data_IF_252889633009
#
_entry.id   IF_252889633009
#
_cell.length_a   1.000
_cell.length_b   1.000
_cell.length_c   1.000
_cell.angle_alpha   90.00
_cell.angle_beta   90.00
_cell.angle_gamma   90.00
#
_symmetry.space_group_name_H-M   'P 1'
#
loop_
_entity.id
_entity.type
_entity.pdbx_description
1 polymer ?
#
# COMPACT_ATOMS: atom_id res chain seq x y z
N UNK A 1 5.18 14.12 10.64
CA UNK A 1 4.37 13.42 9.78
C UNK A 1 4.46 11.50 9.73
N UNK A 2 3.27 11.22 9.17
CA UNK A 2 2.88 10.00 9.44
C UNK A 2 3.25 8.49 8.13
N UNK A 3 3.46 7.63 8.69
CA UNK A 3 3.51 6.94 7.64
C UNK A 3 2.55 6.01 7.82
N UNK A 4 1.62 5.44 7.42
CA UNK A 4 0.54 4.70 7.41
C UNK A 4 0.65 2.68 7.77
N UNK A 5 1.77 2.62 6.61
CA UNK A 5 1.67 1.47 6.33
C UNK A 5 1.38 -0.28 6.58
N UNK A 6 -0.05 0.11 6.19
CA UNK A 6 -1.18 -0.46 5.98
C UNK A 6 -2.12 -0.06 4.74
N UNK A 7 -1.78 0.68 3.99
CA UNK A 7 -2.48 0.83 2.70
C UNK A 7 -3.34 -0.62 2.15
N UNK A 8 -4.38 -0.39 1.84
CA UNK A 8 -5.77 -1.58 1.36
C UNK A 8 -6.76 -0.74 1.20
N UNK A 9 -7.63 -1.59 0.52
CA UNK A 9 -8.82 -1.48 -0.08
C UNK A 9 -9.90 -1.56 1.51
N UNK A 10 -9.96 -2.20 1.97
CA UNK A 10 -10.83 -2.44 3.56
C UNK A 10 -10.14 -1.50 4.50
N UNK A 11 -9.55 -0.93 4.30
CA UNK A 11 -9.14 0.79 4.96
C UNK A 11 -9.36 1.70 5.20
N UNK A 12 -10.15 1.75 3.79
CA UNK A 12 -11.12 2.84 3.22
C UNK A 12 -12.36 3.06 3.40
N UNK A 13 -13.22 3.33 4.06
CA UNK A 13 -14.86 3.45 3.93
C UNK A 13 -15.12 4.70 3.50
N UNK A 14 -16.33 4.62 2.78
CA UNK A 14 -17.37 5.56 2.39
C UNK A 14 -17.75 6.34 4.10
N UNK A 15 -17.57 7.84 4.26
CA UNK A 15 -18.22 7.87 4.97
C UNK A 15 -19.77 8.15 4.77
N UNK A 16 -20.25 8.05 6.41
CA UNK A 16 -21.98 8.46 6.31
C UNK A 16 -22.53 10.23 6.10
N UNK A 17 -22.71 10.15 4.92
CA UNK A 17 -23.01 12.56 4.36
C UNK A 17 -23.84 12.72 5.99
N UNK A 18 -24.47 11.78 6.17
CA UNK A 18 -25.67 12.38 7.36
C UNK A 18 -24.53 12.32 8.77
N UNK A 19 -24.02 11.69 9.28
CA UNK A 19 -23.11 11.36 10.33
C UNK A 19 -22.08 12.86 10.36
N UNK A 20 -22.21 13.03 9.13
CA UNK A 20 -20.46 14.65 8.76
C UNK A 20 -21.12 15.63 8.32
N UNK A 21 -22.46 15.77 8.44
CA UNK A 21 -23.00 16.92 8.06
C UNK A 21 -22.55 17.63 6.42
N UNK A 22 -22.21 16.42 5.62
CA UNK A 22 -22.14 16.94 4.23
C UNK A 22 -23.32 16.90 3.32
N UNK A 23 -22.45 17.25 2.34
CA UNK A 23 -23.53 16.74 1.07
C UNK A 23 -24.11 15.23 0.25
N UNK A 24 -25.19 14.89 0.55
CA UNK A 24 -25.89 13.15 0.66
C UNK A 24 -25.24 12.51 -1.04
N UNK A 25 -25.07 14.09 -1.73
CA UNK A 25 -24.54 13.70 -3.41
C UNK A 25 -22.76 13.45 -3.38
N UNK A 26 -22.34 14.03 -1.98
CA UNK A 26 -20.85 14.37 -1.87
C UNK A 26 -20.17 12.71 -1.54
N UNK A 27 -19.40 12.30 -2.29
CA UNK A 27 -18.76 10.53 -2.13
C UNK A 27 -17.20 11.18 -0.99
N UNK A 28 -17.23 10.94 0.15
CA UNK A 28 -16.03 11.25 0.83
C UNK A 28 -15.98 9.66 1.23
N UNK A 29 -14.10 9.59 0.62
CA UNK A 29 -13.25 8.36 1.33
C UNK A 29 -13.05 8.87 2.39
N UNK A 30 -12.91 7.96 3.83
CA UNK A 30 -11.75 8.22 4.96
C UNK A 30 -11.14 6.73 4.69
N UNK A 31 -9.79 7.36 5.27
CA UNK A 31 -8.64 6.42 5.94
C UNK A 31 -8.70 5.86 7.34
N UNK A 32 -9.22 4.70 7.69
CA UNK A 32 -8.88 4.15 9.05
C UNK A 32 -8.02 2.95 9.31
N UNK A 33 -8.10 2.58 10.22
CA UNK A 33 -6.97 1.96 10.76
C UNK A 33 -5.51 2.36 11.13
N UNK A 34 -5.72 3.28 11.84
CA UNK A 34 -3.96 3.97 12.31
C UNK A 34 -3.36 3.13 13.59
N UNK A 35 -3.82 1.68 13.36
CA UNK A 35 -3.29 1.04 14.77
C UNK A 35 -1.44 0.70 14.44
N UNK A 36 -1.38 0.62 13.21
CA UNK A 36 0.25 0.25 13.15
C UNK A 36 0.69 1.87 12.34
N UNK A 37 0.54 2.92 12.10
CA UNK A 37 0.75 4.36 11.86
C UNK A 37 2.30 4.40 12.15
N UNK A 38 2.98 5.11 11.67
CA UNK A 38 4.39 5.41 12.19
C UNK A 38 4.90 6.72 12.09
N UNK A 39 5.32 7.49 12.78
CA UNK A 39 6.09 8.64 12.73
C UNK A 39 7.39 8.92 12.32
N UNK A 40 7.22 9.12 11.09
CA UNK A 40 9.13 9.45 10.59
C UNK A 40 9.74 10.99 11.28
N UNK A 41 8.93 11.67 11.38
CA UNK A 41 9.68 12.41 12.26
C UNK A 41 9.67 12.58 13.81
N UNK A 42 10.68 13.11 14.45
CA UNK A 42 10.97 12.98 15.67
C UNK A 42 10.22 14.37 16.65
N UNK A 43 9.81 14.36 17.90
CA UNK A 43 9.70 15.82 18.64
C UNK A 43 9.81 17.08 17.79
N UNK A 44 11.40 17.67 17.17
CA UNK A 44 11.50 18.70 16.70
C UNK A 44 11.21 18.46 15.56
N UNK A 45 10.86 17.42 14.98
CA UNK A 45 10.11 17.71 13.57
C UNK A 45 11.55 17.50 12.29
N UNK A 46 12.35 17.04 12.91
CA UNK A 46 13.64 16.46 12.15
C UNK A 46 13.14 14.64 11.71
N UNK A 47 13.97 14.60 10.41
CA UNK A 47 13.39 13.15 10.06
C UNK A 47 14.35 12.34 11.03
N UNK A 48 13.87 11.03 11.26
CA UNK A 48 14.24 10.12 12.21
C UNK A 48 14.99 8.92 11.64
N UNK A 49 16.24 8.67 12.15
CA UNK A 49 17.08 7.81 11.69
C UNK A 49 16.47 6.56 11.38
N UNK A 50 16.87 5.95 9.89
CA UNK A 50 16.13 4.55 9.55
C UNK A 50 16.69 3.28 10.62
N UNK A 51 15.65 2.35 11.32
CA UNK A 51 15.84 1.11 11.75
C UNK A 51 16.55 0.33 10.61
N UNK A 52 17.34 -0.71 11.31
CA UNK A 52 17.99 -1.59 10.40
C UNK A 52 17.13 -3.43 10.49
N UNK A 53 16.57 -3.47 11.36
CA UNK A 53 15.83 -4.86 11.52
C UNK A 53 14.87 -4.78 12.12
N UNK A 54 13.45 -4.44 11.14
CA UNK A 54 12.16 -4.17 11.31
C UNK A 54 10.93 -5.68 10.72
N UNK A 55 10.59 -5.96 12.08
CA UNK A 55 9.75 -7.37 11.84
C UNK A 55 8.84 -6.59 10.72
N UNK A 56 8.19 -7.11 9.92
CA UNK A 56 7.26 -6.80 8.72
C UNK A 56 5.70 -7.08 9.43
N UNK A 57 5.36 -5.69 9.05
CA UNK A 57 3.69 -5.67 9.46
C UNK A 57 3.25 -4.98 8.29
N UNK A 58 1.47 -5.72 8.91
CA UNK A 58 0.48 -4.76 7.72
C UNK A 58 0.36 -6.02 6.38
N UNK A 59 -0.28 -5.71 5.03
CA UNK A 59 -0.42 -6.96 4.66
C UNK A 59 -0.20 -7.29 3.61
N UNK A 60 0.55 -8.40 3.52
CA UNK A 60 1.55 -9.15 2.24
C UNK A 60 1.18 -8.69 0.63
N UNK A 61 0.26 -8.64 0.51
CA UNK A 61 -0.40 -8.51 -0.83
C UNK A 61 0.13 -6.93 -1.37
N UNK A 62 0.27 -5.95 -0.49
CA UNK A 62 0.44 -5.07 -1.05
C UNK A 62 1.15 -4.03 -0.25
N UNK A 63 1.92 -4.75 0.86
CA UNK A 63 3.24 -4.10 1.34
C UNK A 63 4.20 -3.89 0.60
N UNK A 64 5.01 -2.95 0.82
CA UNK A 64 6.17 -2.53 -0.16
C UNK A 64 7.31 -3.29 -0.14
N UNK A 65 8.24 -3.10 -1.06
CA UNK A 65 9.84 -4.18 -1.10
C UNK A 65 10.34 -3.86 0.23
N UNK A 66 10.29 -2.55 0.84
CA UNK A 66 10.87 -2.10 1.80
C UNK A 66 10.19 -2.90 2.97
N UNK A 67 8.97 -2.69 3.11
CA UNK A 67 8.43 -3.73 4.13
C UNK A 67 8.71 -5.38 4.52
N UNK A 68 8.79 -5.57 3.07
CA UNK A 68 9.44 -7.14 2.51
C UNK A 68 10.95 -7.17 2.87
N UNK A 69 11.42 -6.78 3.16
CA UNK A 69 13.27 -6.52 3.60
C UNK A 69 13.45 -5.92 4.92
N UNK A 70 12.02 -5.71 5.97
CA UNK A 70 12.64 -4.95 6.72
C UNK A 70 13.50 -3.87 6.75
N UNK A 71 12.82 -3.01 6.09
CA UNK A 71 13.49 -2.03 6.00
C UNK A 71 12.70 -0.73 6.86
N UNK A 72 13.16 0.36 6.96
CA UNK A 72 11.98 1.37 7.45
C UNK A 72 11.43 2.25 6.11
N UNK A 73 10.37 2.06 6.54
CA UNK A 73 9.08 2.52 5.86
C UNK A 73 8.95 3.99 5.73
N UNK A 74 8.89 4.74 4.79
CA UNK A 74 8.91 6.15 4.21
C UNK A 74 7.66 6.38 3.97
N UNK A 75 6.86 7.41 3.49
CA UNK A 75 5.78 8.12 2.82
C UNK A 75 6.09 7.31 1.24
N UNK A 76 7.09 6.58 0.96
CA UNK A 76 7.05 6.00 -0.84
C UNK A 76 6.60 4.61 -0.41
N UNK A 77 6.52 4.04 0.54
CA UNK A 77 5.88 2.84 0.57
C UNK A 77 4.80 2.49 1.05
N UNK A 78 3.79 3.93 1.63
CA UNK A 78 2.54 4.06 1.55
C UNK A 78 1.96 4.05 -0.24
N UNK A 79 2.62 4.89 -1.08
CA UNK A 79 2.51 4.84 -2.35
C UNK A 79 2.61 3.43 -2.93
N UNK A 80 3.31 3.12 -2.94
CA UNK A 80 4.21 1.63 -3.53
C UNK A 80 2.67 0.61 -3.18
N UNK A 81 2.17 0.77 -1.75
CA UNK A 81 0.91 0.24 -1.58
C UNK A 81 -0.44 0.63 -2.40
N UNK A 82 -0.09 1.86 -2.36
CA UNK A 82 -1.13 2.15 -2.64
C UNK A 82 -1.38 1.93 -4.49
N UNK A 83 -0.44 1.83 -5.37
CA UNK A 83 0.08 1.45 -6.44
C UNK A 83 -0.84 0.01 -6.73
N UNK A 84 -0.03 -1.02 -5.83
CA UNK A 84 -0.62 -2.01 -6.11
C UNK A 84 -2.29 -2.30 -5.70
N UNK A 85 -2.69 -1.82 -5.03
CA UNK A 85 -4.20 -1.68 -4.40
C UNK A 85 -4.53 -1.08 -5.73
N UNK A 86 -4.47 0.13 -6.47
CA UNK A 86 -5.12 0.19 -7.59
C UNK A 86 -4.91 -0.33 -8.74
N UNK A 87 -3.83 -0.82 -9.13
CA UNK A 87 -3.28 -1.99 -9.99
C UNK A 87 -5.01 -3.28 -9.87
N UNK A 88 -4.85 -3.68 -8.66
CA UNK A 88 -5.59 -4.75 -8.28
C UNK A 88 -7.08 -4.16 -8.64
N UNK A 89 -7.61 -3.09 -7.95
CA UNK A 89 -9.11 -2.59 -8.45
C UNK A 89 -9.08 -2.29 -9.77
N UNK A 90 -8.26 -2.20 -10.25
CA UNK A 90 -8.64 -1.63 -12.25
C UNK A 90 -8.44 -3.29 -12.85
N UNK A 91 -7.34 -4.13 -12.64
CA UNK A 91 -7.40 -5.33 -13.34
C UNK A 91 -7.85 -6.81 -13.00
N UNK A 92 -8.28 -6.69 -11.51
CA UNK A 92 -9.01 -7.64 -10.86
C UNK A 92 -7.86 -8.06 -10.22
N UNK A 93 -6.75 -8.08 -10.26
CA UNK A 93 -5.94 -9.38 -9.83
C UNK A 93 -4.58 -8.47 -10.31
N UNK A 94 -3.84 -8.97 -8.78
CA UNK A 94 -1.86 -8.86 -9.20
C UNK A 94 -1.07 -9.92 -9.18
N UNK A 95 0.04 -9.76 -10.04
CA UNK A 95 0.58 -11.00 -9.96
C UNK A 95 0.64 -12.36 -9.44
N UNK A 96 1.01 -11.45 -8.15
CA UNK A 96 1.07 -12.89 -6.63
C UNK A 96 -0.15 -12.61 -6.37
N UNK A 97 -1.21 -12.66 -6.45
CA UNK A 97 -2.72 -12.66 -5.59
C UNK A 97 -3.29 -14.17 -5.62
N UNK A 98 -2.36 -14.62 -6.30
CA UNK A 98 -2.55 -16.69 -5.82
C UNK A 98 -1.65 -17.06 -4.67
N UNK A 99 -0.96 -15.97 -4.38
CA UNK A 99 0.12 -16.70 -2.76
C UNK A 99 -0.26 -16.35 -1.76
N UNK A 100 -0.36 -17.34 -0.57
CA UNK A 100 -0.83 -17.36 0.70
C UNK A 100 -0.55 -16.47 1.12
N UNK A 101 -1.03 -15.63 2.45
CA UNK A 101 -0.24 -14.30 3.25
C UNK A 101 0.70 -14.76 4.16
N UNK A 102 1.52 -16.13 4.27
CA UNK A 102 2.76 -16.54 5.00
C UNK A 102 3.91 -16.55 3.74
N UNK A 103 3.64 -16.71 2.48
CA UNK A 103 4.39 -16.87 1.70
C UNK A 103 5.46 -15.41 1.14
N UNK A 104 5.82 -14.55 2.14
CA UNK A 104 6.54 -12.95 1.87
C UNK A 104 7.78 -13.12 1.10
N UNK A 105 8.92 -13.90 0.63
CA UNK A 105 9.65 -13.88 0.25
C UNK A 105 9.05 -14.36 -1.55
N UNK A 106 8.37 -14.91 -1.34
CA UNK A 106 7.46 -15.48 -2.78
C UNK A 106 6.86 -14.07 -3.53
N UNK A 107 6.01 -13.34 -2.97
CA UNK A 107 5.38 -12.21 -2.74
C UNK A 107 6.70 -10.53 -2.88
N UNK A 108 7.36 -10.71 -2.31
CA UNK A 108 8.41 -9.85 -2.41
C UNK A 108 9.23 -9.87 -4.02
N UNK A 109 9.70 -11.34 -3.90
CA UNK A 109 10.60 -11.89 -5.55
C UNK A 109 9.72 -11.34 -7.07
N UNK A 110 8.24 -11.64 -6.48
CA UNK A 110 7.31 -11.49 -7.68
C UNK A 110 6.83 -10.18 -7.78
N UNK A 111 7.21 -9.06 -6.76
CA UNK A 111 7.42 -7.52 -6.58
C UNK A 111 8.44 -7.29 -7.78
N UNK A 112 9.40 -8.27 -7.49
CA UNK A 112 10.89 -7.03 -7.89
C UNK A 112 10.68 -7.70 -9.24
N UNK A 113 10.75 -8.67 -9.84
CA UNK A 113 10.15 -9.24 -11.04
C UNK A 113 9.01 -8.26 -11.86
N UNK A 114 8.24 -7.55 -11.03
CA UNK A 114 7.68 -6.33 -11.78
C UNK A 114 8.01 -4.93 -11.93
N UNK A 115 9.43 -5.08 -11.66
CA UNK A 115 10.09 -3.94 -11.83
C UNK A 115 11.22 -3.63 -13.04
N UNK A 116 10.95 -4.38 -13.95
CA UNK A 116 11.27 -4.54 -15.33
C UNK A 116 10.51 -4.05 -16.19
N UNK A 117 10.71 -3.49 -17.47
CA UNK A 117 9.78 -3.04 -18.59
C UNK A 117 8.95 -4.07 -18.42
N UNK A 118 9.23 -5.41 -19.32
CA UNK A 118 8.77 -6.42 -19.46
C UNK A 118 7.66 -6.98 -18.14
N UNK A 119 7.88 -7.11 -16.43
CA UNK A 119 7.52 -7.32 -15.59
C UNK A 119 6.19 -6.28 -15.24
N UNK A 120 6.29 -5.09 -15.63
CA UNK A 120 5.01 -3.81 -15.38
C UNK A 120 4.10 -3.80 -16.52
N UNK A 121 4.57 -4.83 -17.85
CA UNK A 121 3.26 -5.09 -18.86
C UNK A 121 2.86 -6.54 -18.01
N UNK A 122 3.43 -7.03 -17.70
CA UNK A 122 2.52 -8.50 -17.09
C UNK A 122 1.62 -7.88 -15.57
N UNK A 123 2.13 -7.19 -14.81
CA UNK A 123 1.55 -6.48 -13.81
C UNK A 123 -0.25 -5.63 -14.24
N UNK A 124 0.29 -5.33 -15.49
CA UNK A 124 -0.55 -3.84 -15.74
C UNK A 124 -1.30 -4.22 -17.49
N UNK A 125 -0.99 -5.93 -17.03
CA UNK A 125 -1.62 -6.67 -18.58
C UNK A 125 -3.31 -6.41 -19.03
N UNK A 126 -4.01 -6.44 -17.94
CA UNK A 126 -4.90 -6.16 -17.60
C UNK A 126 -5.68 -4.81 -17.13
N UNK A 127 -4.93 -3.41 -17.22
CA UNK A 127 -5.38 -2.43 -17.19
C UNK A 127 -5.54 -1.91 -18.76
N UNK A 128 -6.96 -0.94 -18.39
CA UNK A 128 -7.53 -0.23 -19.24
C UNK A 128 -6.05 0.88 -20.49
N UNK A 129 -6.43 0.48 -21.62
CA UNK A 129 -5.36 1.21 -22.27
C UNK A 129 -5.88 2.45 -22.94
N UNK A 130 -5.45 3.38 -22.96
CA UNK A 130 -5.76 4.58 -23.54
C UNK A 130 -5.81 4.26 -25.45
N UNK A 131 -7.29 4.67 -25.96
CA UNK A 131 -7.17 4.40 -27.66
C UNK A 131 -6.47 5.79 -28.39
#
# INVERSE_FOLDING_TARGET
GYVHRDIKASNFCLANSHAINQNPDELKLVLVDYGICRSFKDKSGELKTPRTDIKFRGTNRYASLAAHYGEEQSTKDDMESWFYMMVELISGNLPWSFLHRDQNKEVAAMKEACRTTEGSLIMMKYCPRVS
#
